data_IF_930977713490
#
_entry.id   IF_930977713490
#
_cell.length_a   1.000
_cell.length_b   1.000
_cell.length_c   1.000
_cell.angle_alpha   90.00
_cell.angle_beta   90.00
_cell.angle_gamma   90.00
#
_symmetry.space_group_name_H-M   'P 1'
#
loop_
_entity.id
_entity.type
_entity.pdbx_description
1 polymer ?
#
# COMPACT_ATOMS: atom_id res chain seq x y z
N UNK A 1 -10.35 -14.83 -8.90
CA UNK A 1 -10.27 -13.23 -8.05
C UNK A 1 -9.72 -12.39 -8.78
N UNK A 2 -9.60 -11.22 -9.15
CA UNK A 2 -9.34 -9.67 -10.16
C UNK A 2 -7.97 -9.49 -8.73
N UNK A 3 -7.08 -8.99 -10.07
CA UNK A 3 -6.14 -8.38 -9.32
C UNK A 3 -6.33 -6.81 -9.02
N UNK A 4 -5.80 -6.05 -7.88
CA UNK A 4 -6.24 -4.87 -7.23
C UNK A 4 -6.10 -3.66 -8.37
N UNK A 5 -4.95 -3.94 -9.15
CA UNK A 5 -4.41 -2.56 -10.03
C UNK A 5 -5.61 -2.06 -11.12
N UNK A 6 -6.59 -3.18 -11.34
CA UNK A 6 -8.08 -2.56 -12.19
C UNK A 6 -8.69 -1.74 -11.38
N UNK A 7 -8.91 -2.17 -9.88
CA UNK A 7 -9.79 -1.36 -8.93
C UNK A 7 -9.46 -0.42 -8.76
N UNK A 8 -7.74 -0.01 -8.44
CA UNK A 8 -7.29 1.18 -7.79
C UNK A 8 -7.33 2.38 -9.58
N UNK A 9 -7.18 1.72 -10.78
CA UNK A 9 -6.80 2.62 -11.71
C UNK A 9 -8.72 3.36 -12.20
N UNK A 10 -9.07 2.14 -12.22
CA UNK A 10 -10.63 2.78 -12.23
C UNK A 10 -11.40 3.80 -11.62
N UNK A 11 -11.10 3.70 -10.49
CA UNK A 11 -11.23 4.87 -9.36
C UNK A 11 -10.20 6.01 -9.51
N UNK A 12 -9.30 6.01 -10.37
CA UNK A 12 -8.76 7.20 -10.60
C UNK A 12 -9.05 7.90 -11.68
N UNK A 13 -9.50 6.86 -12.70
CA UNK A 13 -10.43 7.86 -14.04
C UNK A 13 -11.74 8.98 -13.57
N UNK A 14 -12.44 8.47 -11.98
CA UNK A 14 -13.35 9.43 -11.79
C UNK A 14 -13.00 10.71 -11.28
N UNK A 15 -11.72 10.73 -11.24
CA UNK A 15 -11.31 12.23 -10.70
C UNK A 15 -10.84 13.32 -11.70
N UNK A 16 -10.76 13.35 -12.86
CA UNK A 16 -11.20 13.86 -14.40
C UNK A 16 -12.63 14.87 -13.84
N UNK A 17 -13.02 15.10 -13.12
CA UNK A 17 -14.25 15.98 -13.33
C UNK A 17 -14.22 17.72 -12.81
N UNK A 18 -14.51 18.26 -13.42
CA UNK A 18 -14.93 19.69 -13.35
C UNK A 18 -14.72 20.25 -12.23
N UNK A 19 -14.11 21.06 -11.70
CA UNK A 19 -13.92 21.85 -10.43
C UNK A 19 -15.40 23.00 -10.17
N UNK A 20 -16.19 21.94 -9.52
CA UNK A 20 -17.78 22.94 -9.30
C UNK A 20 -18.57 22.09 -8.25
N UNK A 21 -17.82 21.26 -7.48
CA UNK A 21 -18.49 20.30 -6.51
C UNK A 21 -18.66 20.92 -5.30
N UNK A 22 -18.81 21.51 -4.09
CA UNK A 22 -18.44 21.63 -2.87
C UNK A 22 -17.87 20.30 -2.35
N UNK A 23 -16.46 20.96 -1.90
CA UNK A 23 -15.75 20.06 -0.66
C UNK A 23 -16.71 19.14 0.18
N UNK A 24 -17.02 18.07 -0.17
CA UNK A 24 -17.70 17.67 0.99
C UNK A 24 -16.20 16.88 1.96
N UNK A 25 -16.16 17.74 2.91
CA UNK A 25 -15.60 17.46 4.38
C UNK A 25 -16.33 15.96 5.15
N UNK A 26 -16.48 15.07 4.45
CA UNK A 26 -16.61 13.92 4.69
C UNK A 26 -15.75 14.11 5.96
N UNK A 27 -16.69 13.66 7.41
CA UNK A 27 -16.12 13.78 8.48
C UNK A 27 -16.23 12.33 8.94
N UNK A 28 -14.31 11.85 9.62
CA UNK A 28 -14.16 10.58 9.98
C UNK A 28 -15.63 9.69 10.68
N UNK A 29 -16.19 8.82 10.85
CA UNK A 29 -16.91 7.60 11.23
C UNK A 29 -16.32 7.26 12.35
N UNK A 30 -15.20 6.26 12.29
CA UNK A 30 -14.38 5.81 12.96
C UNK A 30 -13.35 5.09 12.41
N UNK A 31 -12.10 5.05 12.89
CA UNK A 31 -11.04 4.55 12.84
C UNK A 31 -11.04 3.41 13.55
N UNK A 32 -10.12 2.27 12.80
CA UNK A 32 -9.77 0.51 13.38
C UNK A 32 -8.92 0.22 12.71
N UNK A 33 -8.05 -1.10 13.56
CA UNK A 33 -7.35 -1.70 13.02
C UNK A 33 -7.74 -2.91 12.41
N UNK A 34 -7.04 -2.99 11.12
CA UNK A 34 -7.08 -4.46 10.57
C UNK A 34 -6.56 -5.67 11.05
N UNK A 35 -7.25 -6.56 11.25
CA UNK A 35 -6.79 -8.00 11.32
C UNK A 35 -5.32 -8.66 11.03
N UNK A 36 -4.53 -8.58 11.78
CA UNK A 36 -2.71 -9.33 11.03
C UNK A 36 -2.75 -10.30 9.87
N UNK A 37 -3.99 -10.44 9.04
CA UNK A 37 -3.95 -10.90 7.77
C UNK A 37 -3.92 -10.84 6.94
N UNK A 38 -3.32 -11.33 5.67
CA UNK A 38 -3.21 -11.00 4.61
C UNK A 38 -4.60 -10.64 3.80
N UNK A 39 -5.05 -11.62 3.75
CA UNK A 39 -6.75 -11.72 3.50
C UNK A 39 -7.90 -10.80 3.52
N UNK A 40 -7.60 -10.20 5.11
CA UNK A 40 -8.33 -9.16 5.97
C UNK A 40 -7.85 -7.90 5.26
N UNK A 41 -6.70 -7.53 4.76
CA UNK A 41 -6.19 -6.45 4.51
C UNK A 41 -6.40 -6.10 3.09
N UNK A 42 -6.51 -7.60 2.43
CA UNK A 42 -6.55 -7.51 0.93
C UNK A 42 -8.31 -7.24 0.96
N UNK A 43 -9.20 -7.64 1.23
CA UNK A 43 -10.88 -7.58 1.61
C UNK A 43 -11.24 -6.20 1.98
N UNK A 44 -10.27 -5.74 3.01
CA UNK A 44 -10.46 -4.22 3.48
C UNK A 44 -10.35 -3.43 2.13
N UNK A 45 -8.82 -3.73 1.49
CA UNK A 45 -8.49 -2.22 0.29
C UNK A 45 -9.80 -2.53 -0.93
N UNK A 46 -9.97 -3.99 -1.25
CA UNK A 46 -10.72 -4.18 -1.94
C UNK A 46 -12.25 -3.42 -1.97
N UNK A 47 -12.80 -3.75 -0.58
CA UNK A 47 -14.35 -2.75 -0.28
C UNK A 47 -14.48 -1.55 -0.08
N UNK A 48 -13.13 -0.98 1.11
CA UNK A 48 -13.03 0.56 1.47
C UNK A 48 -11.98 1.43 0.88
N UNK A 49 -11.00 0.63 -0.04
CA UNK A 49 -9.54 1.27 -0.37
C UNK A 49 -8.66 1.34 0.25
N UNK A 50 -7.71 1.92 0.01
CA UNK A 50 -6.11 2.13 0.29
C UNK A 50 -6.36 2.21 2.25
N UNK A 51 -5.21 1.55 2.66
CA UNK A 51 -5.29 1.20 4.11
C UNK A 51 -3.75 2.29 4.43
N UNK A 52 -3.62 2.63 5.20
CA UNK A 52 -2.27 3.32 6.26
C UNK A 52 -1.32 1.47 6.77
N UNK A 53 -0.28 1.76 6.55
CA UNK A 53 0.68 0.77 6.95
C UNK A 53 2.08 1.37 7.84
N UNK A 54 2.42 0.64 9.30
CA UNK A 54 3.59 0.74 9.61
C UNK A 54 4.38 -0.19 9.41
N UNK A 55 5.94 0.22 8.74
CA UNK A 55 6.91 -0.97 8.85
C UNK A 55 8.21 -0.36 9.54
N UNK A 56 8.93 -1.46 9.64
CA UNK A 56 10.62 -0.97 9.90
C UNK A 56 10.91 -0.80 8.56
N UNK A 57 12.20 0.25 8.70
CA UNK A 57 12.46 0.54 7.70
C UNK A 57 14.10 0.32 7.90
N UNK A 58 14.70 -0.52 6.91
CA UNK A 58 16.37 -1.33 7.03
C UNK A 58 16.93 -0.11 6.29
N UNK A 59 18.60 -0.12 6.23
CA UNK A 59 19.20 0.80 5.23
C UNK A 59 19.33 0.46 3.78
N UNK A 60 19.27 -0.77 3.60
CA UNK A 60 19.19 -1.38 2.21
C UNK A 60 17.31 -0.72 1.22
N UNK A 61 16.71 -0.74 1.84
CA UNK A 61 15.52 0.19 1.78
C UNK A 61 15.40 1.63 0.63
N UNK A 62 16.44 2.48 1.53
CA UNK A 62 17.38 3.70 1.15
C UNK A 62 17.53 3.88 -0.49
N UNK A 63 18.41 2.19 -0.79
CA UNK A 63 18.55 2.23 -2.34
C UNK A 63 17.64 1.33 -3.01
N UNK A 64 16.59 1.37 -2.74
CA UNK A 64 15.26 0.79 -3.57
C UNK A 64 14.85 1.41 -5.17
N UNK A 65 14.69 0.70 -5.93
CA UNK A 65 14.96 1.58 -7.63
C UNK A 65 13.79 0.86 -8.39
N UNK A 66 13.44 -0.59 -7.86
CA UNK A 66 12.53 -1.17 -8.19
C UNK A 66 12.14 -2.54 -7.62
N UNK A 67 11.07 -2.91 -8.55
CA UNK A 67 10.64 -4.75 -8.32
C UNK A 67 10.47 -4.98 -7.05
N UNK A 68 10.64 -6.13 -6.54
CA UNK A 68 9.74 -6.66 -5.36
C UNK A 68 10.82 -6.57 -4.02
N UNK A 69 10.45 -5.88 -3.08
CA UNK A 69 11.61 -5.32 -1.98
C UNK A 69 10.83 -6.64 -1.08
N UNK A 70 12.06 -7.42 -0.72
CA UNK A 70 12.72 -7.90 0.19
C UNK A 70 13.95 -7.75 1.32
N UNK A 71 13.83 -7.10 2.86
CA UNK A 71 14.89 -7.14 3.02
C UNK A 71 16.09 -7.98 3.16
N UNK A 72 17.37 -7.89 2.77
CA UNK A 72 18.03 -8.42 2.65
C UNK A 72 19.71 -8.37 3.49
N UNK A 73 19.63 -7.16 3.90
CA UNK A 73 20.85 -6.53 4.59
C UNK A 73 20.96 -5.35 5.51
N UNK A 74 21.74 -4.71 6.57
CA UNK A 74 21.96 -3.38 7.30
C UNK A 74 20.64 -3.26 8.28
N UNK A 75 21.35 -2.16 9.14
CA UNK A 75 20.55 -2.49 9.93
C UNK A 75 18.92 -1.83 10.07
N UNK A 76 18.23 -1.96 11.25
CA UNK A 76 17.03 -1.27 11.18
C UNK A 76 16.88 -0.05 11.26
N UNK A 77 16.74 1.19 10.78
CA UNK A 77 17.14 2.46 10.90
C UNK A 77 15.89 3.47 11.58
N UNK A 78 14.41 2.55 11.64
CA UNK A 78 13.48 3.32 12.22
C UNK A 78 12.26 2.75 11.72
N UNK A 79 11.05 3.33 12.41
CA UNK A 79 9.68 3.05 11.67
C UNK A 79 9.45 4.22 10.69
N UNK A 80 8.24 3.67 9.65
CA UNK A 80 7.77 4.45 8.71
C UNK A 80 6.05 4.11 8.31
N UNK A 81 5.48 5.30 8.31
CA UNK A 81 4.04 4.78 7.74
C UNK A 81 3.91 5.28 6.30
N UNK A 82 3.54 4.42 5.43
CA UNK A 82 3.14 4.22 4.29
C UNK A 82 1.37 3.76 3.95
N UNK A 83 0.98 4.03 2.87
CA UNK A 83 -0.38 3.77 2.12
C UNK A 83 -0.55 2.95 1.45
N UNK A 84 -0.76 1.37 1.77
CA UNK A 84 -1.26 0.48 0.77
C UNK A 84 -2.25 0.41 -0.46
N UNK A 85 -2.25 0.60 -1.59
CA UNK A 85 -3.24 0.91 -2.66
C UNK A 85 -3.34 -0.32 -3.03
N UNK A 86 -3.13 -1.18 -3.10
CA UNK A 86 -3.24 -2.28 -3.86
C UNK A 86 -2.47 -4.06 -3.70
N UNK A 87 -2.47 -4.83 -4.48
CA UNK A 87 -1.98 -5.90 -4.40
C UNK A 87 -1.69 -6.76 -5.85
N UNK A 88 -0.80 -6.87 -6.27
CA UNK A 88 -0.04 -7.93 -7.43
C UNK A 88 0.78 -9.03 -7.32
N UNK A 89 0.57 -10.00 -8.45
CA UNK A 89 1.70 -10.86 -8.76
C UNK A 89 2.84 -10.14 -9.50
N UNK A 90 3.93 -10.41 -9.53
CA UNK A 90 4.96 -10.27 -10.65
C UNK A 90 5.55 -11.55 -11.02
N UNK A 91 5.84 -11.83 -12.22
CA UNK A 91 7.30 -13.17 -12.27
C UNK A 91 8.55 -12.95 -12.26
N UNK A 92 8.97 -13.03 -11.31
CA UNK A 92 10.43 -13.02 -10.81
C UNK A 92 11.34 -15.08 -10.85
N UNK A 93 11.89 -14.31 -11.30
CA UNK A 93 13.35 -16.02 -11.55
C UNK A 93 12.23 -17.02 -11.82
N UNK A 94 11.38 -17.03 -13.08
CA UNK A 94 10.12 -17.90 -13.03
C UNK A 94 9.44 -18.31 -12.31
N UNK A 95 8.86 -17.72 -11.13
CA UNK A 95 8.24 -17.89 -10.36
C UNK A 95 7.30 -16.87 -9.72
N UNK A 96 5.60 -16.67 -9.82
CA UNK A 96 4.84 -15.45 -9.36
C UNK A 96 5.10 -15.42 -7.86
N UNK A 97 5.72 -14.01 -8.08
CA UNK A 97 6.13 -13.35 -6.74
C UNK A 97 4.47 -12.61 -6.03
N UNK A 98 3.69 -12.90 -5.33
CA UNK A 98 2.99 -11.79 -4.65
C UNK A 98 3.52 -10.49 -3.99
N UNK A 99 3.13 -9.50 -4.20
CA UNK A 99 3.49 -8.23 -3.54
C UNK A 99 2.20 -7.49 -2.59
N UNK A 100 2.70 -6.30 -2.41
CA UNK A 100 1.73 -5.12 -1.88
C UNK A 100 2.21 -4.40 -2.93
N UNK A 101 1.54 -3.51 -3.22
CA UNK A 101 1.53 -2.10 -4.19
C UNK A 101 1.43 -0.59 -3.01
N UNK A 102 2.18 0.02 -3.31
CA UNK A 102 2.59 0.86 -1.64
C UNK A 102 3.07 2.21 -2.44
N UNK A 103 2.24 3.76 -1.84
CA UNK A 103 2.65 4.46 -2.13
C UNK A 103 3.37 5.03 -1.01
N UNK A 104 4.80 5.23 -1.29
CA UNK A 104 5.68 6.10 -0.26
C UNK A 104 5.67 7.87 -0.29
N UNK A 105 5.90 8.70 0.14
CA UNK A 105 5.87 9.84 0.68
C UNK A 105 7.15 10.54 0.69
N UNK A 106 8.02 10.28 -0.14
CA UNK A 106 9.48 10.56 -0.19
C UNK A 106 9.63 10.90 -1.75
N UNK A 107 8.84 11.89 -2.26
CA UNK A 107 8.55 12.07 -3.91
C UNK A 107 8.51 11.24 -5.26
N UNK A 108 7.92 12.06 -6.22
CA UNK A 108 7.54 10.95 -7.26
C UNK A 108 9.68 10.51 -7.92
N UNK A 109 10.11 11.05 -7.66
CA UNK A 109 11.48 10.75 -8.01
C UNK A 109 12.30 9.50 -7.75
N UNK A 110 11.58 9.38 -6.53
CA UNK A 110 11.82 7.81 -5.58
C UNK A 110 11.16 6.52 -6.06
N UNK A 111 12.36 5.60 -5.93
CA UNK A 111 11.53 4.08 -6.25
C UNK A 111 10.58 4.00 -7.81
N UNK A 112 9.76 3.47 -7.63
CA UNK A 112 8.71 3.40 -8.74
C UNK A 112 7.72 4.52 -9.35
N UNK A 113 8.05 5.37 -9.46
CA UNK A 113 7.35 6.83 -9.35
C UNK A 113 6.58 7.24 -8.17
N UNK A 114 7.72 7.34 -6.86
CA UNK A 114 7.05 7.72 -6.08
C UNK A 114 6.18 6.15 -4.76
N UNK A 115 6.41 5.23 -5.61
CA UNK A 115 5.71 3.85 -5.33
C UNK A 115 7.19 3.12 -4.95
N UNK A 116 6.76 1.83 -4.81
CA UNK A 116 7.47 0.37 -3.96
C UNK A 116 6.27 -0.60 -4.36
N UNK A 117 7.14 -1.59 -5.03
CA UNK A 117 6.61 -3.17 -4.35
C UNK A 117 6.91 -3.59 -3.20
N UNK A 118 6.61 -4.19 -2.51
CA UNK A 118 6.93 -5.21 -0.95
C UNK A 118 6.48 -6.60 -1.31
N UNK A 119 7.59 -7.65 -0.55
CA UNK A 119 6.53 -9.20 -0.94
C UNK A 119 5.74 -9.14 0.46
N UNK A 120 4.87 -9.73 -0.36
CA UNK A 120 3.78 -10.21 0.58
C UNK A 120 3.05 -11.75 0.92
N UNK A 121 2.50 -11.78 2.37
CA UNK A 121 2.04 -12.69 2.95
C UNK A 121 3.36 -13.68 4.06
N UNK A 122 4.34 -12.37 3.57
CA UNK A 122 5.56 -12.70 4.43
C UNK A 122 5.75 -11.92 5.67
N UNK A 123 5.02 -10.83 5.88
CA UNK A 123 5.22 -10.02 7.20
C UNK A 123 6.21 -9.32 6.94
N UNK A 124 7.19 -8.78 5.71
CA UNK A 124 8.21 -8.57 5.71
C UNK A 124 7.95 -7.02 6.39
N UNK A 125 9.29 -6.86 7.24
CA UNK A 125 9.60 -5.16 8.05
C UNK A 125 8.60 -5.28 8.12
N UNK A 126 7.24 -6.22 9.15
CA UNK A 126 6.54 -6.03 10.03
C UNK A 126 5.44 -5.16 9.18
N UNK A 127 5.19 -5.01 8.26
CA UNK A 127 4.44 -4.64 7.54
C UNK A 127 2.60 -4.76 7.39
N UNK A 128 2.29 -6.05 7.52
CA UNK A 128 1.03 -6.42 7.62
C UNK A 128 0.56 -6.68 9.25
N UNK A 129 1.16 -6.22 10.24
CA UNK A 129 1.28 -5.82 11.88
C UNK A 129 0.05 -5.23 12.41
N UNK A 130 0.57 -3.75 11.23
CA UNK A 130 -0.05 -2.10 11.84
C UNK A 130 -0.70 -1.91 10.67
N UNK A 131 -1.69 -2.54 10.58
CA UNK A 131 -3.00 -1.77 9.77
C UNK A 131 -4.38 -0.87 10.28
N UNK A 132 -4.02 0.33 9.91
CA UNK A 132 -4.82 1.21 10.46
C UNK A 132 -6.18 1.74 8.85
N UNK A 133 -6.93 1.80 9.36
CA UNK A 133 -8.80 2.19 8.25
C UNK A 133 -9.25 2.95 8.95
N UNK A 134 -10.24 3.69 8.37
CA UNK A 134 -11.74 4.23 9.12
C UNK A 134 -12.54 4.18 7.81
N UNK A 135 -14.15 4.35 8.10
CA UNK A 135 -14.76 4.77 8.03
C UNK A 135 -15.47 6.36 7.65
N UNK A 136 -15.92 6.80 6.38
CA UNK A 136 -16.32 8.28 6.27
C UNK A 136 -17.73 8.34 6.88
N UNK A 137 -18.25 9.42 7.43
CA UNK A 137 -19.54 9.72 7.57
C UNK A 137 -20.37 9.92 6.22
N UNK A 138 -21.04 9.50 6.11
CA UNK A 138 -21.44 9.57 4.26
C UNK A 138 -22.69 10.80 4.74
#
# INVERSE_FOLDING_TARGET
>A
MRESVDVALERLEGCSGNHGGLLRFDTCASAYVVSKNEKDIRREIWKNGPVQAGYYVYEDFRFYRGGIYKHQWGAQTGGHAVKIIGWGKAMVNGTDTPYWLIANSWNVKWGEKGYFRMIRGENNCNLESMIYAGTMKV
#
